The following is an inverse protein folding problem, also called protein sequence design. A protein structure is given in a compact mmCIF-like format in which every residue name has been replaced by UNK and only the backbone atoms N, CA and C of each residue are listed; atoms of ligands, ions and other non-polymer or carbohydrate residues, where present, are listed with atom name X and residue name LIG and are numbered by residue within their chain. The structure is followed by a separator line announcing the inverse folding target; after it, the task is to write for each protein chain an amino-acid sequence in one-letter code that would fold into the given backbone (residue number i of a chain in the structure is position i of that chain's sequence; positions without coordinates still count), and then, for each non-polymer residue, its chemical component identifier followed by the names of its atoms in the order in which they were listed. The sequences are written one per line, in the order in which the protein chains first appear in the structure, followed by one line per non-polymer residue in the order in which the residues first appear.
data_IF_789639289819
#
_entry.id   IF_789639289819
#
_cell.length_a   1.000
_cell.length_b   1.000
_cell.length_c   1.000
_cell.angle_alpha   90.00
_cell.angle_beta   90.00
_cell.angle_gamma   90.00
#
_symmetry.space_group_name_H-M   'P 1'
#
loop_
_entity.id
_entity.type
_entity.pdbx_description
1 polymer ?
#
# COMPACT_ATOMS: atom_id res chain seq x y z
N UNK A 1 -17.51 4.97 -1.09
CA UNK A 1 -16.68 4.22 0.16
C UNK A 1 -17.43 3.57 1.08
N UNK A 2 -19.05 3.41 1.02
CA UNK A 2 -19.77 3.03 2.10
C UNK A 2 -20.00 1.56 1.55
N UNK A 3 -19.92 1.26 0.15
CA UNK A 3 -20.71 0.22 -0.47
C UNK A 3 -19.58 -1.01 -0.51
N UNK A 4 -17.66 -0.39 -0.54
CA UNK A 4 -16.29 -1.59 -0.46
C UNK A 4 -16.68 -1.92 0.83
N UNK A 5 -16.99 -2.00 1.82
CA UNK A 5 -16.89 -1.65 3.07
C UNK A 5 -17.65 -3.06 3.59
N UNK A 6 -18.96 -2.51 3.22
CA UNK A 6 -19.89 -3.55 3.65
C UNK A 6 -19.87 -4.47 2.61
N UNK A 7 -19.27 -4.46 1.17
CA UNK A 7 -18.87 -5.54 0.87
C UNK A 7 -17.52 -6.90 1.14
N UNK A 8 -16.77 -5.81 1.93
CA UNK A 8 -15.29 -6.65 2.02
C UNK A 8 -16.02 -7.61 3.69
N UNK A 9 -16.95 -6.96 4.92
CA UNK A 9 -17.09 -7.64 5.84
C UNK A 9 -17.95 -8.89 5.47
N UNK A 10 -18.75 -8.71 4.35
CA UNK A 10 -19.44 -9.54 3.81
C UNK A 10 -19.10 -10.82 3.10
N UNK A 11 -17.89 -10.68 2.49
CA UNK A 11 -16.58 -11.53 2.12
C UNK A 11 -16.08 -12.28 3.36
N UNK A 12 -15.82 -11.61 4.78
CA UNK A 12 -15.11 -11.87 6.04
C UNK A 12 -16.07 -13.19 6.08
N UNK A 13 -17.97 -12.72 6.31
CA UNK A 13 -18.52 -13.46 7.15
C UNK A 13 -18.82 -14.78 6.33
N UNK A 14 -18.67 -14.36 4.73
CA UNK A 14 -19.00 -15.79 4.23
C UNK A 14 -17.92 -16.97 4.34
N UNK A 15 -16.73 -16.45 4.38
CA UNK A 15 -15.28 -17.05 4.67
C UNK A 15 -15.16 -17.43 6.10
N UNK A 16 -15.81 -17.12 7.13
CA UNK A 16 -16.16 -17.77 8.11
C UNK A 16 -16.99 -18.66 8.50
N UNK A 17 -18.10 -18.81 7.66
CA UNK A 17 -18.76 -20.46 7.75
C UNK A 17 -18.13 -21.34 6.38
N UNK A 18 -16.80 -21.12 5.84
CA UNK A 18 -15.92 -22.06 5.44
C UNK A 18 -16.29 -21.83 3.70
N UNK A 19 -16.71 -20.54 3.47
CA UNK A 19 -17.10 -20.26 1.97
C UNK A 19 -15.61 -20.37 1.37
N UNK A 20 -15.58 -20.98 0.02
CA UNK A 20 -13.95 -20.98 -0.52
C UNK A 20 -14.16 -20.17 -1.62
N UNK A 21 -15.40 -20.05 -2.33
CA UNK A 21 -15.23 -19.05 -3.44
C UNK A 21 -15.34 -17.47 -2.56
N UNK A 22 -16.26 -16.72 -1.91
CA UNK A 22 -16.09 -15.90 -0.63
C UNK A 22 -13.67 -15.69 -0.55
N UNK A 23 -13.58 -16.45 -0.43
CA UNK A 23 -11.91 -16.53 -0.07
C UNK A 23 -11.39 -16.38 -1.17
N UNK A 24 -11.30 -17.37 -2.50
CA UNK A 24 -10.58 -16.85 -3.71
C UNK A 24 -11.05 -15.28 -4.02
N UNK A 25 -12.46 -14.89 -4.23
CA UNK A 25 -13.10 -13.15 -4.40
C UNK A 25 -11.70 -12.54 -3.20
N UNK A 26 -11.96 -12.74 -2.31
CA UNK A 26 -10.59 -11.98 -1.40
C UNK A 26 -9.61 -11.92 -2.02
N UNK A 27 -8.81 -13.01 -2.11
CA UNK A 27 -7.51 -13.30 -2.62
C UNK A 27 -7.16 -13.01 -3.89
N UNK A 28 -7.91 -13.09 -5.03
CA UNK A 28 -7.93 -12.15 -6.43
C UNK A 28 -7.78 -10.63 -6.22
N UNK A 29 -8.84 -10.49 -5.58
CA UNK A 29 -8.96 -8.44 -4.83
C UNK A 29 -7.88 -7.92 -4.37
N UNK A 30 -7.27 -8.97 -3.50
CA UNK A 30 -6.06 -8.54 -2.23
C UNK A 30 -4.78 -8.82 -2.36
N UNK A 31 -4.48 -9.93 -3.08
CA UNK A 31 -3.10 -10.63 -3.20
C UNK A 31 -2.50 -9.57 -4.19
N UNK A 32 -2.16 -9.25 -5.34
CA UNK A 32 -1.87 -8.10 -5.92
C UNK A 32 -1.60 -6.78 -5.09
N UNK A 33 -2.53 -6.14 -4.62
CA UNK A 33 -1.97 -4.88 -3.53
C UNK A 33 -1.52 -5.18 -2.42
N UNK A 34 -1.75 -5.97 -1.18
CA UNK A 34 -1.09 -6.92 -0.56
C UNK A 34 1.02 -7.07 -0.97
N UNK A 35 0.72 -7.80 -2.33
CA UNK A 35 2.12 -7.64 -2.64
C UNK A 35 3.27 -6.89 -2.85
N UNK A 36 2.17 -5.81 -3.14
CA UNK A 36 2.76 -4.51 -3.87
C UNK A 36 2.85 -3.79 -3.03
N UNK A 37 1.93 -3.85 -1.64
CA UNK A 37 2.46 -3.17 -0.14
C UNK A 37 3.80 -3.77 0.53
N UNK A 38 3.80 -5.20 0.13
CA UNK A 38 4.49 -6.06 0.79
C UNK A 38 6.08 -5.88 0.58
N UNK A 39 5.91 -5.43 -1.02
CA UNK A 39 7.45 -5.45 -1.37
C UNK A 39 8.12 -3.99 -1.38
N UNK A 40 7.33 -2.94 -0.87
CA UNK A 40 8.06 -1.91 0.06
C UNK A 40 8.67 -1.75 1.33
N UNK A 41 8.90 -2.87 1.72
CA UNK A 41 9.98 -3.40 2.74
C UNK A 41 10.69 -4.98 2.59
N UNK A 42 10.26 -5.49 1.76
CA UNK A 42 11.24 -6.65 1.22
C UNK A 42 11.42 -6.99 -0.34
N UNK A 43 12.20 -7.67 -0.88
CA UNK A 43 12.41 -8.04 -1.93
C UNK A 43 11.22 -8.85 -2.59
N UNK A 44 11.00 -9.13 -3.79
CA UNK A 44 9.87 -9.92 -4.37
C UNK A 44 9.54 -10.96 -4.36
N UNK A 45 10.26 -12.15 -3.91
CA UNK A 45 10.58 -13.33 -3.56
C UNK A 45 9.76 -13.35 -2.31
N UNK A 46 10.38 -12.87 -0.87
CA UNK A 46 10.08 -12.97 0.06
C UNK A 46 8.78 -12.15 0.16
N UNK A 47 8.40 -10.99 -0.23
CA UNK A 47 7.09 -10.27 -0.27
C UNK A 47 5.80 -11.49 -0.80
N UNK A 48 6.22 -12.40 -2.18
CA UNK A 48 5.23 -13.22 -2.12
C UNK A 48 4.92 -14.55 -1.15
N UNK A 49 6.15 -15.18 -0.91
CA UNK A 49 6.15 -15.66 0.33
C UNK A 49 4.96 -15.20 1.70
N UNK A 50 5.82 -13.99 2.05
CA UNK A 50 4.73 -13.57 3.55
C UNK A 50 3.28 -13.65 3.03
N UNK A 51 2.80 -13.21 1.71
CA UNK A 51 1.80 -12.36 1.39
C UNK A 51 0.32 -13.98 0.87
N UNK A 52 1.19 -15.10 0.62
CA UNK A 52 0.88 -16.36 0.64
C UNK A 52 0.17 -17.15 1.65
N UNK A 53 1.73 -16.22 3.02
CA UNK A 53 1.36 -16.94 4.43
C UNK A 53 -0.03 -16.05 5.31
N UNK A 54 0.25 -15.28 4.83
CA UNK A 54 -1.20 -14.22 5.20
C UNK A 54 -2.53 -15.03 4.78
N UNK A 55 -2.78 -15.08 3.75
CA UNK A 55 -3.77 -15.71 3.44
C UNK A 55 -3.93 -17.41 3.71
N UNK A 56 -3.17 -17.93 3.72
CA UNK A 56 -2.74 -19.23 4.66
C UNK A 56 -3.28 -19.17 6.04
N UNK A 57 -3.00 -18.35 6.83
CA UNK A 57 -3.43 -17.77 7.82
C UNK A 57 -4.62 -17.77 8.34
N UNK A 58 -4.73 -16.93 7.31
CA UNK A 58 -6.41 -16.19 7.57
C UNK A 58 -7.26 -17.13 7.46
N UNK A 59 -7.36 -18.05 5.98
CA UNK A 59 -7.91 -19.81 5.88
C UNK A 59 -8.40 -19.98 7.16
N UNK A 60 -6.81 -20.34 7.65
CA UNK A 60 -6.72 -21.44 9.08
C UNK A 60 -7.31 -20.65 10.15
N UNK A 61 -7.58 -19.62 10.21
CA UNK A 61 -8.03 -19.08 11.30
C UNK A 61 -9.11 -18.30 10.86
N UNK A 62 -10.19 -18.49 10.06
CA UNK A 62 -11.29 -17.82 9.82
C UNK A 62 -12.47 -18.07 10.40
N UNK A 63 -12.21 -19.02 11.72
CA UNK A 63 -13.60 -18.94 13.10
C UNK A 63 -13.41 -17.71 13.82
N UNK A 64 -12.28 -17.20 13.41
CA UNK A 64 -11.80 -15.49 14.50
C UNK A 64 -11.97 -14.51 13.61
N UNK A 65 -12.75 -14.40 11.85
CA UNK A 65 -13.10 -13.75 11.84
C UNK A 65 -13.91 -12.60 12.07
N UNK A 66 -14.79 -13.38 12.56
CA UNK A 66 -16.29 -12.75 12.85
C UNK A 66 -15.85 -11.39 13.93
N UNK A 67 -14.84 -11.65 14.87
CA UNK A 67 -13.72 -10.23 15.05
C UNK A 67 -13.49 -9.26 14.65
N UNK A 68 -13.47 -9.31 13.40
CA UNK A 68 -12.66 -8.26 13.03
C UNK A 68 -13.62 -7.23 12.37
N UNK A 69 -13.27 -5.61 12.80
CA UNK A 69 -14.10 -4.90 12.56
C UNK A 69 -14.04 -3.81 11.24
N UNK A 70 -12.80 -4.08 10.87
CA UNK A 70 -12.09 -3.96 10.03
C UNK A 70 -11.03 -4.45 9.27
N UNK A 71 -11.96 -5.26 7.84
CA UNK A 71 -11.11 -6.52 7.05
C UNK A 71 -10.03 -6.07 6.57
N UNK A 72 -10.48 -5.08 5.72
CA UNK A 72 -9.11 -4.09 5.31
C UNK A 72 -8.18 -3.42 6.10
N UNK A 73 -7.73 -3.21 7.26
CA UNK A 73 -6.68 -2.23 8.28
C UNK A 73 -6.12 -4.10 8.80
N UNK A 74 -7.04 -5.27 9.02
CA UNK A 74 -6.41 -6.03 9.04
C UNK A 74 -5.76 -7.24 8.02
N UNK A 75 -5.75 -7.26 7.07
CA UNK A 75 -4.82 -7.40 5.83
C UNK A 75 -3.59 -6.65 5.55
N UNK A 76 -3.64 -5.15 5.85
CA UNK A 76 -2.52 -4.64 5.74
C UNK A 76 -1.33 -5.13 7.01
N UNK A 77 -2.04 -4.72 8.04
CA UNK A 77 -1.00 -5.29 9.27
C UNK A 77 -0.86 -6.36 9.41
N UNK A 78 -1.34 -7.33 9.01
CA UNK A 78 -1.10 -8.70 8.96
C UNK A 78 0.12 -8.64 7.73
N UNK A 79 0.26 -8.48 6.53
CA UNK A 79 1.36 -8.48 5.52
C UNK A 79 2.20 -7.16 6.50
N UNK A 80 2.44 -6.36 6.88
CA UNK A 80 3.67 -5.82 7.78
C UNK A 80 4.22 -6.61 8.49
N UNK A 81 3.42 -7.12 9.50
CA UNK A 81 4.28 -7.70 10.41
C UNK A 81 4.82 -8.83 10.12
N UNK A 82 3.87 -9.66 8.67
CA UNK A 82 4.79 -10.46 8.30
C UNK A 82 6.29 -10.03 7.94
N UNK A 83 6.14 -9.02 7.26
CA UNK A 83 6.88 -8.20 6.56
C UNK A 83 8.06 -7.95 7.62
N UNK A 84 7.76 -6.91 8.48
CA UNK A 84 8.75 -6.76 9.38
C UNK A 84 9.37 -8.54 10.45
N UNK A 85 8.39 -9.76 10.71
CA UNK A 85 9.28 -10.91 10.81
C UNK A 85 9.49 -11.22 10.14
N UNK A 86 9.68 -11.60 8.85
CA UNK A 86 10.99 -12.09 7.95
C UNK A 86 12.10 -11.03 7.92
N UNK A 87 12.11 -9.60 7.63
CA UNK A 87 13.51 -8.61 8.07
C UNK A 87 14.13 -8.92 9.67
N UNK A 88 13.15 -9.50 10.32
CA UNK A 88 13.81 -9.72 11.99
C UNK A 88 14.27 -11.48 11.94
N UNK A 89 14.23 -12.23 10.86
CA UNK A 89 14.69 -13.15 11.04
C UNK A 89 16.10 -13.31 10.00
N UNK A 90 15.67 -12.61 9.08
CA UNK A 90 16.86 -12.66 8.70
C UNK A 90 18.12 -11.83 8.17
N UNK A 91 18.13 -10.72 9.26
CA UNK A 91 18.73 -9.86 10.37
C UNK A 91 18.97 -11.01 11.48
N UNK A 92 18.87 -11.63 11.79
CA UNK A 92 19.10 -12.63 13.37
C UNK A 92 19.98 -14.06 12.54
N UNK A 93 19.63 -14.69 10.97
CA UNK A 93 20.06 -15.42 10.19
C UNK A 93 21.38 -14.67 10.01
N UNK A 94 21.68 -13.22 9.49
CA UNK A 94 23.05 -12.79 9.26
C UNK A 94 23.71 -12.74 10.05
N UNK A 95 23.43 -12.78 11.56
CA UNK A 95 24.37 -12.51 12.64
C UNK A 95 24.77 -13.97 13.13
N UNK A 96 24.37 -15.43 12.75
CA UNK A 96 24.61 -16.40 12.59
C UNK A 96 25.64 -16.86 11.24
N UNK A 97 25.70 -16.21 10.46
CA UNK A 97 26.23 -16.11 8.96
C UNK A 97 27.05 -14.95 8.77
N UNK A 98 28.19 -14.71 9.25
CA UNK A 98 28.91 -13.73 9.33
C UNK A 98 30.67 -14.54 8.16
N UNK A 99 30.19 -14.41 7.46
CA UNK A 99 30.92 -14.68 6.09
C UNK A 99 29.69 -14.92 4.69
N UNK A 100 29.88 -13.92 4.59
CA UNK A 100 29.78 -13.74 2.91
C UNK A 100 29.23 -12.11 2.56
N UNK A 101 30.13 -10.76 2.19
CA UNK A 101 29.22 -9.93 1.38
C UNK A 101 28.50 -9.00 1.78
N UNK A 102 28.76 -7.96 2.04
CA UNK A 102 28.50 -6.85 1.83
C UNK A 102 28.25 -5.97 0.42
N UNK A 103 27.29 -6.37 -0.14
CA UNK A 103 26.68 -5.57 -1.50
C UNK A 103 25.44 -4.97 -1.06
N UNK A 104 25.47 -3.92 -1.59
CA UNK A 104 24.93 -2.58 -1.49
C UNK A 104 24.35 -2.79 -3.58
N UNK A 105 23.55 -3.35 -3.63
CA UNK A 105 22.67 -3.13 -5.14
C UNK A 105 20.95 -2.87 -5.03
N UNK A 106 21.05 -1.89 -5.84
CA UNK A 106 19.98 -1.36 -6.70
C UNK A 106 18.89 -2.42 -6.54
N UNK A 107 17.41 -1.47 -6.19
CA UNK A 107 16.13 -1.75 -6.66
C UNK A 107 16.08 -2.12 -8.12
N UNK A 108 15.94 -3.64 -8.24
CA UNK A 108 15.48 -4.13 -9.69
C UNK A 108 14.20 -3.07 -10.16
N UNK A 109 14.02 -2.52 -11.09
CA UNK A 109 12.78 -1.96 -11.92
C UNK A 109 12.12 -3.28 -12.89
N UNK A 110 11.71 -4.03 -11.99
CA UNK A 110 11.10 -5.22 -12.44
C UNK A 110 10.05 -4.63 -13.34
N UNK A 111 10.25 -5.31 -14.81
CA UNK A 111 8.90 -4.82 -16.39
C UNK A 111 7.86 -4.46 -16.11
N UNK A 112 7.61 -3.74 -16.43
CA UNK A 112 6.03 -3.39 -16.89
C UNK A 112 5.80 -4.10 -17.94
N UNK A 113 4.72 -5.14 -17.74
CA UNK A 113 3.92 -5.54 -19.54
C UNK A 113 3.78 -4.42 -20.57
N UNK A 114 4.13 -4.68 -21.80
CA UNK A 114 3.83 -3.58 -22.79
C UNK A 114 2.14 -3.38 -23.35
N UNK A 115 1.57 -3.66 -22.54
CA UNK A 115 -0.06 -3.88 -22.99
C UNK A 115 -1.03 -3.46 -22.01
N UNK A 116 -0.62 -1.95 -21.40
CA UNK A 116 -2.18 -1.33 -21.14
C UNK A 116 -1.56 0.23 -21.04
N UNK A 117 -2.28 0.55 -22.90
CA UNK A 117 -2.53 1.08 -23.95
C UNK A 117 -2.76 3.31 -22.65
N UNK A 118 -1.30 3.50 -23.47
CA UNK A 118 -1.48 4.96 -24.01
C UNK A 118 -2.97 5.74 -24.22
N UNK A 119 -3.21 6.47 -22.79
CA UNK A 119 -3.81 7.94 -23.00
C UNK A 119 -3.81 8.48 -21.81
N UNK A 120 -2.80 9.31 -21.55
CA UNK A 120 -1.86 10.60 -21.48
C UNK A 120 -0.07 10.23 -21.22
N UNK A 121 0.19 10.28 -21.95
CA UNK A 121 1.59 9.35 -21.74
C UNK A 121 3.02 10.38 -21.06
N UNK A 122 2.64 11.52 -21.01
CA UNK A 122 3.60 12.30 -20.33
C UNK A 122 3.60 13.14 -18.81
N UNK A 123 1.90 13.35 -18.85
CA UNK A 123 2.03 14.08 -17.37
C UNK A 123 1.93 12.66 -16.05
N UNK A 124 1.17 11.05 -16.55
CA UNK A 124 1.21 10.15 -15.85
C UNK A 124 2.68 9.69 -15.48
N UNK A 125 3.70 9.84 -16.99
CA UNK A 125 4.85 9.43 -16.04
C UNK A 125 5.85 10.30 -15.22
N UNK A 126 5.38 11.75 -15.37
CA UNK A 126 5.76 13.17 -14.60
C UNK A 126 5.50 12.78 -13.09
N UNK A 127 4.13 12.17 -13.35
CA UNK A 127 3.83 12.19 -11.32
C UNK A 127 4.32 11.07 -10.90
N UNK A 128 4.15 9.47 -11.86
CA UNK A 128 5.03 8.61 -11.30
C UNK A 128 6.46 8.70 -10.82
N UNK A 129 7.36 9.80 -11.56
CA UNK A 129 8.57 10.31 -11.15
C UNK A 129 8.70 10.61 -10.26
N UNK A 130 8.10 11.74 -9.89
CA UNK A 130 7.82 12.63 -8.46
C UNK A 130 7.59 11.58 -7.04
N UNK A 131 6.32 10.86 -7.68
CA UNK A 131 5.71 10.08 -6.50
C UNK A 131 7.20 8.78 -5.99
N UNK A 132 7.25 8.57 -6.80
CA UNK A 132 9.18 7.92 -6.79
C UNK A 132 10.39 8.71 -6.38
N UNK A 133 10.54 9.61 -6.66
CA UNK A 133 10.92 10.67 -5.85
C UNK A 133 11.01 10.72 -4.36
N UNK A 134 9.52 10.55 -4.21
CA UNK A 134 9.25 10.92 -2.74
C UNK A 134 10.01 9.99 -1.55
N UNK A 135 10.43 10.63 0.03
CA UNK A 135 11.27 9.65 0.36
C UNK A 135 10.07 8.42 1.17
N UNK A 136 10.59 7.11 1.31
CA UNK A 136 10.07 5.86 1.27
C UNK A 136 8.88 6.38 2.14
N UNK A 137 8.79 5.98 3.36
CA UNK A 137 7.58 6.36 4.19
C UNK A 137 6.62 7.19 3.86
N UNK A 138 7.11 8.31 3.46
CA UNK A 138 6.07 9.56 2.52
C UNK A 138 5.58 8.72 1.17
N UNK A 139 6.13 8.27 0.30
CA UNK A 139 5.49 7.67 -1.10
C UNK A 139 4.26 6.58 -0.57
N UNK A 140 4.62 5.46 0.85
CA UNK A 140 3.87 4.55 1.12
C UNK A 140 2.85 5.24 1.50
N UNK A 141 3.11 6.16 2.54
CA UNK A 141 1.43 7.08 2.80
C UNK A 141 0.93 7.04 1.54
N UNK A 142 1.41 8.39 1.09
CA UNK A 142 0.50 8.45 -0.59
C UNK A 142 -0.15 7.48 -1.41
N UNK A 143 0.64 6.05 -1.22
CA UNK A 143 0.28 5.58 -2.24
C UNK A 143 -1.47 4.30 -1.38
N UNK A 144 -1.00 4.23 -0.32
CA UNK A 144 -2.15 3.74 0.83
C UNK A 144 -3.42 4.66 0.48
N UNK A 145 -3.40 5.94 0.51
CA UNK A 145 -4.09 6.43 0.90
C UNK A 145 -4.81 7.39 -0.78
N UNK A 146 -4.46 7.09 -1.34
CA UNK A 146 -4.59 7.51 -2.71
C UNK A 146 -4.82 6.14 -3.90
N UNK A 147 -4.08 5.21 -3.97
CA UNK A 147 -4.24 3.98 -4.78
C UNK A 147 -4.69 2.79 -4.16
N UNK A 148 -4.61 2.71 -2.80
CA UNK A 148 -5.76 1.51 -1.99
C UNK A 148 -6.96 2.53 -1.62
N UNK A 149 -7.12 3.88 -1.69
CA UNK A 149 -8.54 4.64 -0.75
C UNK A 149 -8.51 4.16 0.44
N UNK A 150 -7.11 4.00 1.66
CA UNK A 150 -7.53 4.00 2.86
C UNK A 150 -7.12 5.31 3.11
N UNK A 151 -8.23 5.23 4.38
CA UNK A 151 -8.34 6.72 5.00
C UNK A 151 -7.36 7.17 6.55
N UNK A 152 -6.94 8.55 6.12
CA UNK A 152 -5.45 8.73 7.07
C UNK A 152 -5.41 8.17 8.38
N UNK A 153 -6.68 7.93 9.21
CA UNK A 153 -6.67 7.00 10.29
C UNK A 153 -6.10 5.78 10.06
N UNK A 154 -7.18 5.21 9.23
CA UNK A 154 -6.67 3.69 8.83
C UNK A 154 -5.28 3.11 8.50
N UNK A 155 -4.49 4.15 7.90
CA UNK A 155 -3.25 4.49 7.34
C UNK A 155 -2.39 4.57 9.04
N UNK A 156 -2.76 5.43 9.57
CA UNK A 156 -2.42 5.79 10.90
C UNK A 156 -2.50 4.72 11.83
N UNK A 157 -3.25 3.70 11.83
CA UNK A 157 -3.40 2.46 12.61
C UNK A 157 -2.62 1.27 12.12
N UNK A 158 -2.69 0.72 10.21
CA UNK A 158 -1.44 0.47 9.94
C UNK A 158 0.00 0.19 9.99
N UNK A 159 0.40 1.88 10.12
CA UNK A 159 1.59 2.33 10.32
C UNK A 159 2.15 2.58 11.57
N UNK A 160 1.11 2.28 12.90
CA UNK A 160 1.16 2.92 14.18
C UNK A 160 2.07 4.35 14.28
N UNK A 161 1.27 5.32 13.50
CA UNK A 161 1.97 6.35 13.64
C UNK A 161 0.66 7.50 14.33
N UNK A 162 0.72 8.59 14.58
CA UNK A 162 -0.28 9.88 14.90
C UNK A 162 -0.93 9.85 13.68
N UNK A 163 -2.58 10.32 13.66
CA UNK A 163 -3.21 10.59 12.29
C UNK A 163 -2.22 12.13 11.58
N UNK A 164 -2.39 12.56 12.76
CA UNK A 164 -1.51 14.50 12.44
C UNK A 164 -0.21 13.82 11.90
N UNK A 165 0.45 12.66 11.88
CA UNK A 165 1.92 12.45 11.10
C UNK A 165 1.27 12.34 9.95
N UNK A 166 0.10 11.08 9.53
CA UNK A 166 0.04 10.46 8.47
C UNK A 166 -0.66 11.73 7.71
N UNK A 167 -1.49 12.44 8.10
CA UNK A 167 -2.04 13.90 7.19
C UNK A 167 -1.03 14.97 7.20
N UNK A 168 0.07 15.05 8.02
CA UNK A 168 1.46 15.67 7.36
C UNK A 168 2.14 15.34 6.52
N UNK A 169 2.52 14.18 6.37
CA UNK A 169 2.92 13.59 5.50
C UNK A 169 2.60 13.71 4.01
N UNK A 170 1.55 13.48 4.44
CA UNK A 170 0.16 13.10 2.69
C UNK A 170 0.37 14.75 2.00
N UNK A 171 -0.09 15.25 3.23
CA UNK A 171 -0.02 17.19 2.71
C UNK A 171 1.80 17.29 1.75
N UNK A 172 2.96 16.98 2.54
CA UNK A 172 4.08 17.24 1.89
C UNK A 172 4.45 16.18 0.81
N UNK A 173 3.76 15.38 0.46
CA UNK A 173 3.81 14.41 -0.41
C UNK A 173 2.69 15.13 -1.69
N UNK A 174 1.55 15.42 -1.35
CA UNK A 174 0.72 16.47 -2.41
C UNK A 174 1.55 17.70 -3.05
N UNK A 175 2.20 18.27 -1.98
CA UNK A 175 2.88 19.75 -2.70
C UNK A 175 4.26 19.32 -3.14
N UNK A 176 4.99 18.21 -3.10
CA UNK A 176 6.46 17.50 -3.34
C UNK A 176 5.98 17.11 -5.07
N UNK A 177 4.67 16.81 -5.13
CA UNK A 177 4.32 16.10 -6.03
C UNK A 177 3.84 17.92 -6.98
N UNK A 178 2.99 18.31 -6.31
CA UNK A 178 2.41 19.46 -7.07
C UNK A 178 3.18 20.44 -7.82
N UNK A 179 4.75 20.41 -7.09
CA UNK A 179 6.01 21.48 -7.52
C UNK A 179 6.37 20.57 -8.82
N UNK A 180 6.51 19.68 -9.13
CA UNK A 180 7.07 18.56 -9.76
C UNK A 180 6.86 18.67 -11.23
N UNK A 181 4.98 19.08 -11.24
CA UNK A 181 3.95 18.93 -12.52
C UNK A 181 3.80 20.50 -12.58
N UNK A 182 4.43 21.27 -11.64
CA UNK A 182 3.58 22.65 -11.70
C UNK A 182 4.08 23.69 -13.19
N UNK A 183 5.77 23.10 -13.61
CA UNK A 183 5.72 23.41 -15.10
C UNK A 183 5.60 22.84 -16.35
N UNK A 184 4.88 21.75 -15.81
CA UNK A 184 3.91 21.13 -17.07
C UNK A 184 2.34 21.42 -17.41
N UNK A 185 2.30 21.76 -16.28
CA UNK A 185 0.36 22.50 -16.19
C UNK A 185 0.54 23.61 -16.24
N UNK A 186 1.58 24.72 -16.27
CA UNK A 186 1.51 26.48 -16.30
C UNK A 186 1.10 26.74 -14.92
N UNK A 187 0.25 25.92 -13.75
CA UNK A 187 -0.64 26.11 -12.82
C UNK A 187 0.28 25.84 -11.27
N UNK A 188 0.32 25.74 -10.49
CA UNK A 188 0.52 24.89 -9.27
C UNK A 188 -1.33 24.28 -8.62
N UNK A 189 -0.94 22.43 -8.61
CA UNK A 189 -2.43 22.50 -8.55
C UNK A 189 -2.68 22.70 -7.36
N UNK A 190 -2.13 22.41 -6.20
CA UNK A 190 -1.81 22.49 -5.03
C UNK A 190 -2.41 23.90 -4.06
N UNK A 191 -1.75 25.05 -5.08
CA UNK A 191 -2.44 26.74 -4.87
C UNK A 191 -3.96 26.93 -4.88
N UNK A 192 -4.41 25.86 -5.72
CA UNK A 192 -6.33 26.34 -6.13
C UNK A 192 -6.82 25.97 -4.50
N UNK A 193 -6.02 24.48 -3.82
CA UNK A 193 -7.02 23.97 -3.03
C UNK A 193 -7.69 24.98 -1.36
N UNK A 194 -6.95 26.17 -1.53
CA UNK A 194 -7.38 26.91 -0.08
C UNK A 194 -8.47 28.13 0.02
N UNK A 195 -9.30 27.85 -1.49
CA UNK A 195 -10.48 28.82 -1.23
C UNK A 195 -11.84 28.68 -1.05
N UNK A 196 -12.05 27.45 -0.54
CA UNK A 196 -13.18 27.23 -0.07
C UNK A 196 -13.11 25.98 0.77
N UNK A 197 -13.00 26.17 2.23
CA UNK A 197 -13.58 25.32 3.11
C UNK A 197 -13.56 23.72 2.99
N UNK A 198 -13.18 23.22 2.33
CA UNK A 198 -13.85 21.46 1.53
C UNK A 198 -12.43 21.30 1.06
N UNK A 199 -11.27 20.38 1.50
CA UNK A 199 -10.51 19.48 0.85
C UNK A 199 -11.24 18.81 -0.72
N UNK A 200 -11.36 19.45 -1.95
CA UNK A 200 -11.96 18.76 -2.75
C UNK A 200 -11.36 18.71 -4.40
N UNK A 201 -10.26 19.21 -4.39
CA UNK A 201 -9.17 19.69 -5.55
C UNK A 201 -8.07 18.35 -5.61
N UNK A 202 -7.70 17.38 -4.85
CA UNK A 202 -6.59 16.26 -5.24
C UNK A 202 -7.06 15.07 -5.19
N UNK A 203 -8.81 14.97 -5.30
CA UNK A 203 -9.74 13.74 -5.51
C UNK A 203 -9.70 13.29 -6.52
N UNK A 204 -9.42 13.79 -8.15
CA UNK A 204 -9.41 13.63 -9.13
C UNK A 204 -8.04 13.12 -9.61
N UNK A 205 -7.38 12.38 -9.45
CA UNK A 205 -6.18 11.87 -10.13
C UNK A 205 -5.75 10.81 -8.93
#
# INVERSE_FOLDING_TARGET
MADQATELNHLFELIHKGDKTAFDALFHAFYPRLLKFATSYLHSNDAEEVVSEVFVKLWLRRNELDRIHSPKVYLYVAAKNGSLNKIRQDSKSAHQFLETEHLAAEIPETGSSPEQMLLNTHLEKLISKAVNGLPEQRRLIFKMVKEEGLKCREVAEILELSVRTVEGQLFKAVHSIAHEIESYLGYNPASVTRRKGKLSVFLFF
#
